data_IF_212851627180
#
_entry.id   IF_212851627180
#
_cell.length_a   1.000
_cell.length_b   1.000
_cell.length_c   1.000
_cell.angle_alpha   90.00
_cell.angle_beta   90.00
_cell.angle_gamma   90.00
#
_symmetry.space_group_name_H-M   'P 1'
#
loop_
_entity.id
_entity.type
_entity.pdbx_description
1 polymer ?
#
# COMPACT_ATOMS: atom_id res chain seq x y z
N UNK A 1 -32.73 18.24 56.94
CA UNK A 1 -32.84 18.98 55.75
C UNK A 1 -34.25 18.23 55.58
N UNK A 2 -35.74 18.78 55.87
CA UNK A 2 -36.43 18.38 55.35
C UNK A 2 -37.44 17.47 54.21
N UNK A 3 -37.84 16.08 54.29
CA UNK A 3 -38.37 15.65 53.00
C UNK A 3 -39.18 17.05 51.84
N UNK A 4 -40.03 17.62 52.48
CA UNK A 4 -40.82 18.76 52.28
C UNK A 4 -39.81 19.73 51.02
N UNK A 5 -38.65 20.10 51.28
CA UNK A 5 -37.43 20.72 50.69
C UNK A 5 -36.79 20.21 49.63
N UNK A 6 -36.94 18.65 49.80
CA UNK A 6 -36.55 17.83 48.51
C UNK A 6 -37.14 17.45 47.86
N UNK A 7 -38.39 17.63 47.56
CA UNK A 7 -39.27 17.06 46.71
C UNK A 7 -39.72 18.76 45.74
N UNK A 8 -39.13 20.02 46.28
CA UNK A 8 -39.37 21.10 45.77
C UNK A 8 -38.38 21.40 44.88
N UNK A 9 -36.68 20.93 45.44
CA UNK A 9 -35.62 21.06 44.58
C UNK A 9 -35.67 19.73 43.56
N UNK A 10 -36.33 19.08 43.49
CA UNK A 10 -36.03 17.60 42.13
C UNK A 10 -37.14 18.52 40.95
N UNK A 11 -38.58 19.18 41.91
CA UNK A 11 -39.15 19.54 40.97
C UNK A 11 -39.04 20.91 40.33
N UNK A 12 -38.18 21.60 40.72
CA UNK A 12 -37.30 22.86 40.27
C UNK A 12 -36.50 22.18 38.92
N UNK A 13 -35.38 21.23 39.23
CA UNK A 13 -34.68 20.35 38.83
C UNK A 13 -35.01 19.99 37.07
N UNK A 14 -36.31 19.00 37.23
CA UNK A 14 -36.67 18.66 36.40
C UNK A 14 -38.03 19.20 35.34
N UNK A 15 -38.11 20.81 36.19
CA UNK A 15 -38.52 21.43 35.42
C UNK A 15 -37.52 22.64 34.58
N UNK A 16 -36.63 22.90 35.13
CA UNK A 16 -35.63 23.60 34.27
C UNK A 16 -35.04 22.56 33.25
N UNK A 17 -34.48 21.40 33.14
CA UNK A 17 -34.38 20.44 32.18
C UNK A 17 -35.24 20.26 30.92
N UNK A 18 -36.74 20.27 31.62
CA UNK A 18 -37.87 20.14 30.52
C UNK A 18 -37.68 21.49 29.51
N UNK A 19 -37.23 22.74 30.38
CA UNK A 19 -37.11 23.43 29.97
C UNK A 19 -35.80 23.90 29.14
N UNK A 20 -35.16 23.26 29.59
CA UNK A 20 -33.54 23.55 28.42
C UNK A 20 -33.85 22.17 26.80
N UNK A 21 -34.70 21.32 27.72
CA UNK A 21 -34.87 20.14 26.59
C UNK A 21 -35.88 21.56 25.45
N UNK A 22 -36.64 21.37 25.49
CA UNK A 22 -37.76 21.97 24.78
C UNK A 22 -37.39 23.38 24.52
N UNK A 23 -36.37 24.17 24.69
CA UNK A 23 -35.51 24.95 23.96
C UNK A 23 -34.74 24.64 22.82
N UNK A 24 -34.26 23.35 23.20
CA UNK A 24 -33.22 23.06 22.06
C UNK A 24 -34.16 21.99 20.97
N UNK A 25 -35.19 21.38 21.40
CA UNK A 25 -36.30 20.66 20.64
C UNK A 25 -37.12 22.32 19.18
N UNK A 26 -37.35 23.45 20.33
CA UNK A 26 -37.63 24.41 19.42
C UNK A 26 -36.61 25.55 18.39
N UNK A 27 -35.35 25.15 19.20
CA UNK A 27 -34.11 26.02 18.22
C UNK A 27 -34.36 25.54 16.76
N UNK A 28 -34.71 24.59 16.73
CA UNK A 28 -33.99 24.04 15.03
C UNK A 28 -32.94 23.14 14.84
N UNK A 29 -31.73 23.45 15.88
CA UNK A 29 -30.71 22.89 15.96
C UNK A 29 -30.71 21.83 16.75
N UNK A 30 -30.85 20.90 15.68
CA UNK A 30 -30.46 19.34 15.44
C UNK A 30 -28.56 19.29 15.28
N UNK A 31 -28.16 18.55 17.07
CA UNK A 31 -27.04 19.10 16.99
C UNK A 31 -26.86 17.79 15.68
N UNK A 32 -25.55 18.81 14.78
CA UNK A 32 -24.97 18.69 13.67
C UNK A 32 -23.94 17.64 13.93
N UNK A 33 -25.10 16.53 13.19
CA UNK A 33 -24.58 14.77 12.74
C UNK A 33 -23.65 15.57 11.76
N UNK A 34 -22.52 15.65 12.31
CA UNK A 34 -21.15 15.10 11.70
C UNK A 34 -21.93 14.02 10.76
N UNK A 35 -21.71 14.08 9.90
CA UNK A 35 -22.23 12.91 9.26
C UNK A 35 -21.22 11.59 9.37
N UNK A 36 -21.93 10.72 9.27
CA UNK A 36 -21.44 9.28 9.59
C UNK A 36 -20.51 9.13 8.38
N UNK A 37 -20.91 9.64 7.16
CA UNK A 37 -19.88 9.91 6.06
C UNK A 37 -18.54 10.78 6.26
N UNK A 38 -18.58 11.80 6.98
CA UNK A 38 -17.37 12.79 7.38
C UNK A 38 -16.24 12.08 8.23
N UNK A 39 -16.84 11.78 9.05
CA UNK A 39 -15.58 10.91 10.24
C UNK A 39 -15.33 9.29 8.99
N UNK A 40 -16.14 8.66 8.32
CA UNK A 40 -15.63 7.34 7.67
C UNK A 40 -15.00 7.90 6.36
N UNK A 41 -14.74 9.47 6.15
CA UNK A 41 -13.12 9.98 5.18
C UNK A 41 -12.70 10.30 5.73
N UNK A 42 -12.45 11.08 6.44
CA UNK A 42 -11.29 10.94 7.79
C UNK A 42 -10.64 9.79 7.76
N UNK A 43 -11.37 8.99 8.24
CA UNK A 43 -10.44 7.28 8.60
C UNK A 43 -10.13 6.70 8.03
N UNK A 44 -10.48 6.78 6.05
CA UNK A 44 -10.23 6.48 5.05
C UNK A 44 -8.55 6.81 4.78
N UNK A 45 -8.90 8.79 4.79
CA UNK A 45 -7.51 9.76 4.39
C UNK A 45 -6.40 9.35 5.50
N UNK A 46 -6.65 8.89 6.42
CA UNK A 46 -5.87 8.51 7.83
C UNK A 46 -5.11 7.60 7.82
N UNK A 47 -5.91 6.29 7.31
CA UNK A 47 -5.17 5.31 6.97
C UNK A 47 -4.48 4.87 5.45
N UNK A 48 -4.88 5.19 4.71
CA UNK A 48 -4.50 5.42 3.71
C UNK A 48 -2.59 6.24 3.53
N UNK A 49 -2.84 7.42 4.08
CA UNK A 49 -1.55 8.21 4.47
C UNK A 49 -0.42 7.43 5.76
N UNK A 50 -1.21 6.86 6.55
CA UNK A 50 -0.28 5.97 7.35
C UNK A 50 0.18 4.76 6.98
N UNK A 51 -0.03 3.87 6.46
CA UNK A 51 0.03 2.99 5.14
C UNK A 51 1.23 2.92 4.31
N UNK A 52 1.04 4.25 3.82
CA UNK A 52 2.59 4.99 3.20
C UNK A 52 3.30 5.23 3.67
N UNK A 53 3.35 6.06 5.10
CA UNK A 53 3.88 6.55 5.64
C UNK A 53 4.82 5.53 6.75
N UNK A 54 3.82 4.19 6.94
CA UNK A 54 4.90 3.55 7.70
C UNK A 54 5.69 2.28 7.37
N UNK A 55 5.50 2.02 5.66
CA UNK A 55 5.80 1.09 4.93
C UNK A 55 7.45 1.13 4.62
N UNK A 56 8.17 -0.05 5.34
CA UNK A 56 9.00 0.02 5.08
C UNK A 56 9.83 -1.27 4.43
N UNK A 57 10.90 -1.01 4.21
CA UNK A 57 11.71 -2.65 3.35
C UNK A 57 11.91 -3.73 4.34
N UNK A 58 11.38 -4.83 4.34
CA UNK A 58 11.66 -6.28 5.18
C UNK A 58 12.45 -6.91 4.29
N UNK A 59 13.58 -8.02 5.17
CA UNK A 59 14.35 -8.65 4.83
C UNK A 59 14.66 -9.70 4.91
N UNK A 60 14.11 -9.75 6.73
CA UNK A 60 14.11 -11.15 7.70
C UNK A 60 12.61 -11.66 7.45
N UNK A 61 12.51 -12.56 7.17
CA UNK A 61 10.84 -13.37 7.27
C UNK A 61 11.08 -14.48 8.10
N UNK A 62 9.76 -14.97 8.41
CA UNK A 62 9.16 -15.64 8.93
C UNK A 62 9.10 -17.00 8.04
N UNK A 63 9.18 -18.46 8.77
CA UNK A 63 9.01 -19.57 7.67
C UNK A 63 7.35 -20.25 7.54
N UNK A 64 6.82 -18.84 7.00
CA UNK A 64 5.05 -19.18 7.22
C UNK A 64 4.70 -18.95 5.60
N UNK A 65 3.87 -19.58 5.37
CA UNK A 65 3.44 -19.23 3.94
C UNK A 65 2.41 -18.53 3.82
N UNK A 66 2.67 -17.64 2.62
CA UNK A 66 1.57 -16.47 1.97
C UNK A 66 0.65 -16.81 1.57
N UNK A 67 -0.75 -16.50 2.22
CA UNK A 67 -2.22 -17.19 1.97
C UNK A 67 -2.63 -16.61 0.33
N UNK A 68 -3.29 -17.95 -1.01
CA UNK A 68 -3.59 -17.06 -1.77
C UNK A 68 -4.32 -15.87 -1.94
N UNK A 69 -5.12 -15.16 -1.02
CA UNK A 69 -6.44 -14.89 -0.95
C UNK A 69 -5.26 -13.47 -0.91
N UNK A 70 -3.81 -13.48 -0.19
CA UNK A 70 -3.48 -12.26 0.00
C UNK A 70 -2.48 -11.95 -1.17
N UNK A 71 -2.16 -13.00 -1.67
CA UNK A 71 -1.04 -12.99 -3.05
C UNK A 71 -2.10 -12.04 -4.12
N UNK A 72 -3.33 -12.93 -4.44
CA UNK A 72 -4.73 -12.07 -5.32
C UNK A 72 -4.59 -10.61 -5.07
N UNK A 73 -5.01 -10.06 -4.32
CA UNK A 73 -5.13 -8.80 -3.58
C UNK A 73 -3.90 -7.72 -3.84
N UNK A 74 -3.01 -8.63 -3.54
CA UNK A 74 -1.29 -7.78 -4.25
C UNK A 74 -1.01 -7.58 -5.61
N UNK A 75 -1.90 -8.77 -6.03
CA UNK A 75 -1.96 -8.62 -7.91
C UNK A 75 -2.91 -7.76 -8.28
N UNK A 76 -4.19 -8.13 -7.52
CA UNK A 76 -5.54 -6.67 -8.13
C UNK A 76 -5.02 -5.23 -7.28
N UNK A 77 -3.99 -5.05 -6.57
CA UNK A 77 -3.47 -4.05 -6.56
C UNK A 77 -2.88 -3.48 -7.44
N UNK A 78 -1.49 -4.08 -7.43
CA UNK A 78 -0.55 -3.59 -8.69
C UNK A 78 -1.28 -3.47 -10.17
N UNK A 79 -2.18 -4.46 -10.18
CA UNK A 79 -3.18 -3.81 -12.05
C UNK A 79 -3.82 -2.89 -11.64
N UNK A 80 -4.15 -2.30 -10.38
CA UNK A 80 -5.14 -0.81 -10.07
C UNK A 80 -4.20 0.27 -10.43
N UNK A 81 -2.62 0.39 -10.96
CA UNK A 81 -2.12 1.21 -11.11
C UNK A 81 -2.19 1.68 -12.75
N UNK A 82 -1.87 3.24 -12.67
CA UNK A 82 -2.25 4.10 -14.23
C UNK A 82 -1.20 3.54 -15.08
N UNK A 83 -1.57 2.82 -16.20
CA UNK A 83 -0.30 3.07 -17.02
C UNK A 83 -0.10 4.21 -18.32
N UNK A 84 0.70 4.54 -19.14
CA UNK A 84 0.55 5.29 -20.44
C UNK A 84 -0.48 4.34 -21.28
N UNK A 85 -1.45 5.35 -21.47
CA UNK A 85 -2.26 4.96 -23.04
C UNK A 85 -3.30 4.24 -22.88
N UNK A 86 -3.46 3.54 -20.67
CA UNK A 86 -3.59 2.47 -20.87
C UNK A 86 -3.52 0.99 -21.04
N UNK A 87 -2.07 0.86 -21.32
CA UNK A 87 -1.12 -0.47 -22.39
C UNK A 87 -1.06 -1.54 -21.13
N UNK A 88 -1.06 -1.01 -20.01
CA UNK A 88 -0.95 -2.42 -19.06
C UNK A 88 0.35 -3.16 -19.83
N UNK A 89 1.30 -2.71 -19.61
CA UNK A 89 2.73 -3.39 -20.49
C UNK A 89 3.00 -4.05 -19.30
N UNK A 90 2.66 -4.81 -18.11
CA UNK A 90 3.25 -5.91 -17.48
C UNK A 90 2.46 -7.29 -17.09
N UNK A 91 3.75 -8.21 -16.56
CA UNK A 91 3.47 -9.22 -16.71
C UNK A 91 4.39 -9.72 -15.12
N UNK A 92 3.15 -10.42 -14.19
CA UNK A 92 3.68 -10.29 -13.20
C UNK A 92 3.88 -12.78 -12.85
N UNK A 93 5.39 -13.02 -12.41
CA UNK A 93 5.68 -14.17 -12.33
C UNK A 93 5.21 -14.42 -10.66
N UNK A 94 4.55 -15.31 -10.33
CA UNK A 94 4.61 -15.82 -8.56
C UNK A 94 5.38 -16.86 -8.36
N UNK A 95 6.13 -16.71 -7.61
CA UNK A 95 6.94 -17.92 -7.43
C UNK A 95 7.11 -18.24 -5.93
N UNK A 96 6.96 -19.53 -5.47
CA UNK A 96 6.55 -20.21 -4.19
C UNK A 96 7.68 -21.16 -4.13
N UNK A 97 7.63 -21.65 -5.16
CA UNK A 97 8.47 -23.11 -5.04
C UNK A 97 10.62 -22.85 -4.46
N UNK A 98 10.48 -23.52 -3.30
CA UNK A 98 11.72 -23.26 -2.90
C UNK A 98 12.75 -22.90 -3.67
N UNK A 99 13.02 -24.31 -4.06
CA UNK A 99 14.21 -24.05 -5.94
C UNK A 99 13.94 -23.33 -6.28
N UNK A 100 13.23 -22.96 -6.89
CA UNK A 100 13.32 -21.45 -7.87
C UNK A 100 13.63 -20.49 -6.64
N UNK A 101 13.30 -20.21 -6.38
CA UNK A 101 13.17 -19.08 -4.97
C UNK A 101 14.88 -19.18 -4.60
N UNK A 102 15.45 -20.21 -4.50
CA UNK A 102 17.09 -20.62 -4.13
C UNK A 102 17.87 -20.03 -5.48
N UNK A 103 17.60 -20.60 -6.93
CA UNK A 103 17.93 -19.72 -7.72
C UNK A 103 17.50 -18.67 -8.32
N UNK A 104 16.74 -17.77 -8.25
CA UNK A 104 16.21 -16.40 -8.08
C UNK A 104 17.37 -15.71 -7.10
N UNK A 105 17.79 -16.06 -6.05
CA UNK A 105 18.63 -16.15 -5.07
C UNK A 105 20.18 -15.56 -5.27
N UNK A 106 20.62 -17.25 -6.48
CA UNK A 106 21.66 -16.61 -7.06
C UNK A 106 22.00 -15.64 -8.23
N UNK A 107 20.55 -15.50 -9.07
CA UNK A 107 20.37 -14.99 -10.30
C UNK A 107 20.71 -13.21 -9.64
N UNK A 108 20.24 -12.91 -8.52
CA UNK A 108 20.37 -11.31 -8.35
C UNK A 108 21.41 -11.21 -6.92
N UNK A 109 22.35 -11.01 -6.89
CA UNK A 109 22.86 -10.79 -5.64
C UNK A 109 22.45 -9.80 -4.54
N UNK A 110 21.56 -9.08 -4.65
CA UNK A 110 21.26 -8.08 -4.12
C UNK A 110 19.48 -8.78 -3.56
N UNK A 111 19.30 -10.03 -3.65
CA UNK A 111 18.07 -10.72 -3.44
C UNK A 111 18.11 -11.86 -2.62
N UNK A 112 19.67 -11.42 -1.69
CA UNK A 112 20.10 -12.69 -0.75
C UNK A 112 18.74 -13.46 0.12
N UNK A 113 17.71 -12.13 0.51
CA UNK A 113 16.94 -12.74 1.85
C UNK A 113 16.12 -13.62 1.28
N UNK A 114 15.78 -13.52 -0.32
CA UNK A 114 14.83 -14.66 -0.58
C UNK A 114 14.93 -15.97 -0.31
N UNK A 115 16.10 -16.20 -0.10
CA UNK A 115 16.57 -17.85 0.85
C UNK A 115 15.13 -17.80 1.87
N UNK A 116 15.14 -16.82 2.69
CA UNK A 116 14.62 -17.15 3.96
C UNK A 116 13.03 -16.67 3.79
N UNK A 117 12.42 -16.17 2.19
CA UNK A 117 11.20 -15.44 1.86
C UNK A 117 10.27 -16.92 1.18
N UNK A 118 9.04 -17.05 1.89
CA UNK A 118 7.79 -17.97 1.21
C UNK A 118 7.63 -17.43 -0.22
N UNK A 119 7.90 -16.38 -0.38
CA UNK A 119 7.12 -15.70 -1.63
C UNK A 119 8.33 -15.14 -2.35
N UNK A 120 8.26 -15.00 -3.59
CA UNK A 120 8.69 -13.58 -4.92
C UNK A 120 7.55 -13.70 -6.08
N UNK A 121 7.41 -12.33 -6.46
CA UNK A 121 6.81 -12.06 -6.93
C UNK A 121 7.63 -10.80 -8.00
N UNK A 122 8.06 -11.50 -9.58
CA UNK A 122 8.66 -10.34 -10.30
C UNK A 122 7.80 -9.97 -11.22
N UNK A 123 8.04 -8.68 -11.02
CA UNK A 123 7.10 -7.90 -11.97
C UNK A 123 8.41 -7.40 -13.31
N UNK A 124 7.63 -7.90 -14.70
CA UNK A 124 8.07 -7.73 -15.60
C UNK A 124 7.53 -6.92 -16.95
N UNK A 125 8.31 -5.69 -17.92
CA UNK A 125 7.35 -5.41 -18.66
C UNK A 125 7.32 -6.26 -20.04
N UNK A 126 6.06 -5.62 -20.24
CA UNK A 126 5.68 -6.72 -21.98
C UNK A 126 6.02 -5.98 -23.20
N UNK A 127 7.10 -6.63 -23.86
CA UNK A 127 7.34 -5.79 -24.96
C UNK A 127 6.27 -5.67 -26.24
N UNK A 128 5.01 -6.43 -25.88
CA UNK A 128 4.49 -6.67 -27.23
C UNK A 128 3.06 -5.62 -27.04
N UNK A 129 3.47 -5.44 -25.44
CA UNK A 129 1.99 -4.40 -24.87
C UNK A 129 2.56 -2.64 -24.41
N UNK A 130 3.82 -2.41 -24.87
CA UNK A 130 4.51 -0.94 -25.13
C UNK A 130 4.31 0.12 -26.11
N UNK A 131 4.50 0.94 -25.47
CA UNK A 131 3.99 1.95 -26.28
C UNK A 131 5.63 2.26 -27.77
N UNK A 132 4.72 1.99 -29.22
CA UNK A 132 6.16 2.66 -29.91
C UNK A 132 6.66 3.68 -29.91
N UNK A 133 7.46 3.92 -30.51
CA UNK A 133 8.57 4.81 -30.58
C UNK A 133 9.24 5.60 -29.51
N UNK A 134 9.02 6.69 -28.96
CA UNK A 134 9.84 7.16 -27.96
C UNK A 134 9.01 6.95 -26.81
N UNK A 135 7.43 7.28 -27.14
CA UNK A 135 6.99 6.67 -25.92
C UNK A 135 7.71 4.91 -25.03
N UNK A 136 8.29 3.99 -25.55
CA UNK A 136 8.90 3.03 -25.57
C UNK A 136 8.75 2.57 -23.74
N UNK A 137 9.49 3.64 -23.15
CA UNK A 137 10.06 3.78 -21.71
C UNK A 137 9.26 4.01 -20.61
N UNK A 138 7.99 4.31 -21.27
CA UNK A 138 6.98 4.20 -20.29
C UNK A 138 6.48 3.27 -19.31
N UNK A 139 6.97 1.99 -20.35
CA UNK A 139 6.73 0.54 -19.35
C UNK A 139 7.62 0.66 -18.44
N UNK A 140 8.68 0.87 -17.94
CA UNK A 140 9.07 1.55 -16.36
C UNK A 140 8.25 1.74 -15.69
N UNK A 141 8.03 2.98 -15.90
CA UNK A 141 7.11 4.23 -14.91
C UNK A 141 5.46 3.01 -14.62
N UNK A 142 4.89 2.34 -15.53
CA UNK A 142 3.75 1.61 -15.89
C UNK A 142 4.17 0.60 -14.70
N UNK A 143 4.97 0.20 -14.47
CA UNK A 143 5.23 -1.71 -13.66
C UNK A 143 6.08 -0.50 -12.77
N UNK A 144 6.82 0.09 -12.40
CA UNK A 144 7.23 0.96 -11.24
C UNK A 144 5.85 1.08 -10.17
N UNK A 145 4.89 1.66 -10.91
CA UNK A 145 3.65 2.70 -10.37
C UNK A 145 3.13 0.87 -9.86
N UNK A 146 3.09 0.04 -10.55
CA UNK A 146 2.55 -1.18 -10.31
C UNK A 146 2.96 -1.85 -8.92
N UNK A 147 4.50 -1.67 -8.97
CA UNK A 147 5.45 -2.45 -8.23
C UNK A 147 5.08 -1.80 -6.17
N UNK A 148 5.18 -0.55 -6.65
CA UNK A 148 4.58 0.34 -5.31
C UNK A 148 3.45 0.36 -5.07
N UNK A 149 2.04 -0.13 -5.68
CA UNK A 149 0.79 -0.65 -4.93
C UNK A 149 0.87 -2.07 -4.26
N UNK A 150 1.48 -2.72 -5.01
CA UNK A 150 2.18 -3.88 -4.80
C UNK A 150 2.47 -4.42 -3.00
N UNK A 151 3.91 -3.16 -2.66
CA UNK A 151 4.20 -3.29 -1.69
C UNK A 151 3.19 -2.50 -0.81
N UNK A 152 2.73 -1.58 -1.23
CA UNK A 152 1.34 -0.78 0.05
C UNK A 152 0.52 -1.54 0.60
N UNK A 153 -0.09 -2.88 -0.80
CA UNK A 153 -1.47 -4.02 -0.16
C UNK A 153 -0.76 -5.00 0.78
N UNK A 154 0.73 -5.36 -0.05
CA UNK A 154 1.35 -6.30 1.22
C UNK A 154 1.65 -5.82 2.70
N UNK A 155 1.99 -4.25 2.87
CA UNK A 155 2.07 -3.65 4.17
C UNK A 155 0.66 -3.51 4.82
N UNK A 156 -0.50 -2.66 3.82
CA UNK A 156 -1.46 -3.10 4.45
C UNK A 156 -2.34 -4.12 4.95
N UNK A 157 -1.67 -5.40 4.59
CA UNK A 157 -2.08 -7.10 5.01
C UNK A 157 -1.34 -7.66 6.11
N UNK A 158 -0.05 -6.88 6.52
CA UNK A 158 0.87 -7.12 7.99
C UNK A 158 1.90 -8.10 7.27
N UNK A 159 2.11 -7.47 5.96
CA UNK A 159 3.08 -8.57 5.07
C UNK A 159 4.63 -7.36 5.32
N UNK A 160 5.67 -8.22 5.21
CA UNK A 160 6.97 -7.55 4.74
C UNK A 160 7.39 -7.74 3.42
N UNK A 161 7.66 -6.93 2.91
CA UNK A 161 8.13 -6.89 1.67
C UNK A 161 9.42 -6.08 0.86
N UNK A 162 10.26 -6.46 0.41
CA UNK A 162 11.29 -5.06 -0.63
C UNK A 162 10.97 -5.55 -2.04
N UNK A 163 12.03 -4.40 -2.36
CA UNK A 163 11.80 -4.14 -4.01
C UNK A 163 13.24 -4.27 -4.15
N UNK A 164 13.66 -5.40 -5.27
CA UNK A 164 15.07 -5.52 -5.53
C UNK A 164 14.87 -5.68 -6.76
N UNK A 165 16.10 -4.80 -7.68
CA UNK A 165 15.95 -4.10 -8.98
C UNK A 165 16.69 -5.29 -10.04
N UNK A 166 16.16 -5.55 -11.08
CA UNK A 166 16.66 -6.33 -12.26
C UNK A 166 17.33 -5.14 -13.32
N UNK A 167 15.87 -4.65 -13.96
CA UNK A 167 16.63 -4.00 -15.28
C UNK A 167 16.93 -2.15 -14.15
N UNK A 168 17.84 -1.42 -14.92
CA UNK A 168 18.32 -1.82 -16.73
C UNK A 168 20.07 -2.38 -16.42
N UNK A 169 19.96 -3.79 -15.06
CA UNK A 169 21.14 -4.50 -15.36
C UNK A 169 20.72 -5.50 -15.88
N UNK A 170 21.22 -5.62 -17.18
CA UNK A 170 21.00 -6.79 -18.56
C UNK A 170 21.57 -8.25 -18.27
N UNK A 171 22.41 -8.34 -17.75
CA UNK A 171 23.50 -9.51 -16.88
C UNK A 171 22.26 -9.87 -15.97
N UNK A 172 21.74 -9.36 -15.21
CA UNK A 172 20.47 -9.68 -14.18
C UNK A 172 19.35 -9.79 -14.90
N UNK A 173 18.51 -8.68 -15.33
CA UNK A 173 17.66 -9.68 -16.16
C UNK A 173 17.71 -10.69 -17.22
N UNK A 174 18.90 -11.14 -17.59
CA UNK A 174 19.13 -12.03 -18.49
C UNK A 174 19.06 -13.25 -17.50
N UNK A 175 19.67 -13.45 -16.32
CA UNK A 175 19.71 -14.21 -15.46
C UNK A 175 18.50 -14.88 -14.56
N UNK A 176 17.62 -13.52 -14.58
CA UNK A 176 16.41 -14.08 -13.68
C UNK A 176 15.44 -14.98 -14.75
N UNK A 177 15.55 -13.91 -16.36
CA UNK A 177 15.07 -14.74 -17.26
C UNK A 177 15.14 -16.16 -17.66
N UNK A 178 16.12 -16.35 -17.29
CA UNK A 178 17.02 -17.84 -17.70
C UNK A 178 16.22 -18.88 -16.61
N UNK A 179 16.37 -18.28 -15.18
CA UNK A 179 15.51 -19.01 -13.55
C UNK A 179 14.61 -19.36 -14.09
N UNK A 180 13.41 -18.24 -14.41
CA UNK A 180 12.15 -18.71 -15.02
C UNK A 180 11.78 -19.13 -16.15
N UNK A 181 12.60 -19.26 -17.08
CA UNK A 181 12.15 -19.56 -18.87
C UNK A 181 11.24 -18.60 -19.11
N UNK A 182 11.28 -17.22 -19.37
CA UNK A 182 10.83 -16.40 -19.77
C UNK A 182 10.83 -16.34 -21.06
N UNK A 183 9.53 -15.90 -21.93
CA UNK A 183 9.50 -15.30 -22.96
C UNK A 183 10.29 -14.12 -23.75
N UNK A 184 11.07 -14.03 -24.43
CA UNK A 184 11.89 -12.80 -24.60
C UNK A 184 11.32 -11.65 -24.80
N UNK A 185 9.39 -11.47 -25.03
CA UNK A 185 9.04 -10.49 -24.90
C UNK A 185 9.26 -9.71 -23.20
N UNK A 186 9.52 -10.52 -22.25
CA UNK A 186 9.25 -9.81 -21.00
C UNK A 186 10.37 -9.64 -20.56
N UNK A 187 10.94 -8.50 -20.31
CA UNK A 187 11.90 -8.16 -19.68
C UNK A 187 11.89 -8.13 -18.18
N UNK A 188 12.57 -8.73 -16.92
CA UNK A 188 12.05 -8.26 -15.71
C UNK A 188 12.58 -7.15 -15.16
N UNK A 189 12.08 -6.31 -14.37
CA UNK A 189 11.93 -4.52 -14.21
C UNK A 189 12.33 -5.34 -12.49
N UNK A 190 11.56 -5.94 -11.83
CA UNK A 190 12.36 -6.25 -10.05
C UNK A 190 11.88 -7.23 -10.26
N UNK A 191 12.22 -7.86 -8.53
CA UNK A 191 11.82 -8.90 -8.22
C UNK A 191 11.37 -8.17 -6.68
N UNK A 192 9.74 -8.54 -6.17
CA UNK A 192 9.39 -8.08 -4.76
C UNK A 192 9.50 -9.63 -3.81
N UNK A 193 10.12 -9.27 -3.05
CA UNK A 193 10.67 -10.23 -1.85
C UNK A 193 9.21 -10.64 -0.86
N UNK A 194 8.56 -11.20 -0.59
CA UNK A 194 7.28 -10.93 0.66
C UNK A 194 7.35 -12.12 1.32
N UNK A 195 7.10 -12.21 2.78
CA UNK A 195 6.73 -12.95 3.52
C UNK A 195 6.47 -11.97 4.91
N UNK A 196 5.97 -12.67 6.07
CA UNK A 196 5.25 -12.33 7.41
C UNK A 196 6.74 -11.94 7.71
N UNK A 197 6.70 -10.31 8.39
CA UNK A 197 7.58 -10.02 8.71
C UNK A 197 8.53 -10.22 10.11
N UNK A 198 9.95 -10.94 10.29
CA UNK A 198 10.42 -11.32 11.17
C UNK A 198 11.44 -10.64 11.96
N UNK A 199 11.39 -9.29 11.42
CA UNK A 199 12.13 -7.67 11.62
C UNK A 199 10.95 -6.58 11.35
N UNK A 200 11.11 -5.61 12.15
CA UNK A 200 10.74 -4.69 12.29
C UNK A 200 11.27 -3.10 11.64
N UNK A 201 11.86 -3.02 10.84
CA UNK A 201 12.15 -2.15 10.73
C UNK A 201 11.92 -0.17 10.93
N UNK A 202 12.41 0.47 10.83
CA UNK A 202 11.53 2.08 11.54
C UNK A 202 11.31 2.52 10.33
N UNK A 203 10.25 3.06 10.60
CA UNK A 203 10.18 4.33 9.64
C UNK A 203 10.72 5.48 9.14
N UNK A 204 11.46 6.06 8.40
CA UNK A 204 12.01 7.11 8.04
C UNK A 204 11.17 8.49 7.47
N UNK A 205 11.25 9.59 7.98
CA UNK A 205 10.95 10.05 7.33
C UNK A 205 11.85 10.96 6.35
N UNK A 206 11.37 10.84 4.84
CA UNK A 206 12.01 11.25 3.73
C UNK A 206 11.93 12.87 3.16
N UNK A 207 10.54 13.65 3.73
CA UNK A 207 10.14 15.01 3.73
C UNK A 207 11.54 16.05 3.57
N UNK A 208 11.89 16.82 2.56
CA UNK A 208 12.73 17.70 2.31
C UNK A 208 12.31 18.52 1.51
N UNK A 209 12.03 19.84 2.12
CA UNK A 209 11.55 20.68 1.75
C UNK A 209 12.21 21.40 0.47
N UNK A 210 13.32 21.73 0.36
CA UNK A 210 14.58 21.78 -0.75
C UNK A 210 14.25 20.79 -1.95
N UNK A 211 13.74 19.65 -1.91
CA UNK A 211 13.00 18.70 -3.41
C UNK A 211 11.98 19.37 -3.85
N UNK A 212 11.48 20.88 -3.40
CA UNK A 212 10.31 21.33 -3.72
C UNK A 212 10.29 22.55 -4.01
N UNK A 213 9.51 23.05 -5.23
CA UNK A 213 9.72 24.24 -5.87
C UNK A 213 7.89 24.76 -5.94
N UNK A 214 7.54 25.65 -5.99
CA UNK A 214 6.16 26.51 -5.74
C UNK A 214 6.23 27.50 -6.61
N UNK A 215 5.36 27.37 -7.46
CA UNK A 215 4.70 28.48 -8.55
C UNK A 215 3.58 28.32 -8.09
N UNK A 216 3.34 29.28 -7.11
CA UNK A 216 1.92 30.01 -6.78
C UNK A 216 1.65 31.19 -7.00
N UNK A 217 0.67 31.42 -6.59
CA UNK A 217 0.53 33.21 -6.76
C UNK A 217 0.73 33.80 -5.39
N UNK A 218 1.23 35.06 -4.87
CA UNK A 218 1.28 35.22 -3.22
C UNK A 218 -0.39 35.55 -3.11
N UNK A 219 -0.67 34.85 -1.82
CA UNK A 219 -1.99 35.39 -1.29
C UNK A 219 -2.07 36.73 -0.50
#
# INVERSE_FOLDING_TARGET
MNLQNKSVVLNVVLAIVAVVLGVRLASGEAPAAKSADAEQSSNAEQAVLDNIATRTSVRDYEARPVEKEKIEKMLRAAMAAPTAMNKQPWHFVVVDQRSVLDALSEANPYAKMIKKAPLAIVVCGDTEKMIEGGGRDFWIQDASAATENLLLAAHAMGLGAVWTGAYPAEDRCKAISNVLSLSDNLIPLNMVVIGYPAEHPQPKDKFKEENISYYVDEQ
#
